data_IF_298837826695
#
_entry.id   IF_298837826695
#
_cell.length_a   1.000
_cell.length_b   1.000
_cell.length_c   1.000
_cell.angle_alpha   90.00
_cell.angle_beta   90.00
_cell.angle_gamma   90.00
#
_symmetry.space_group_name_H-M   'P 1'
#
loop_
_entity.id
_entity.type
_entity.pdbx_description
1 polymer ?
#
# COMPACT_ATOMS: atom_id res chain seq x y z
N UNK A 1 -14.85 -28.23 -13.93
CA UNK A 1 -14.13 -27.25 -14.39
C UNK A 1 -13.07 -27.04 -15.36
N UNK A 2 -13.00 -26.50 -16.30
CA UNK A 2 -11.73 -26.61 -17.76
C UNK A 2 -10.91 -25.43 -17.34
N UNK A 3 -9.52 -25.61 -18.33
CA UNK A 3 -8.67 -24.37 -18.59
C UNK A 3 -9.81 -23.84 -19.27
N UNK A 4 -10.37 -23.84 -20.87
CA UNK A 4 -10.80 -23.07 -21.58
C UNK A 4 -11.77 -21.92 -20.83
N UNK A 5 -12.39 -22.42 -19.77
CA UNK A 5 -13.52 -21.55 -18.92
C UNK A 5 -12.42 -20.40 -18.39
N UNK A 6 -11.45 -20.26 -17.67
CA UNK A 6 -10.71 -19.60 -17.26
C UNK A 6 -9.60 -18.56 -18.13
N UNK A 7 -9.47 -19.19 -19.28
CA UNK A 7 -9.12 -18.27 -20.59
C UNK A 7 -10.09 -17.44 -20.82
N UNK A 8 -11.76 -17.89 -21.48
CA UNK A 8 -12.98 -17.38 -21.91
C UNK A 8 -13.26 -16.31 -20.54
N UNK A 9 -12.69 -16.67 -19.73
CA UNK A 9 -13.31 -15.30 -18.33
C UNK A 9 -11.66 -14.33 -18.45
N UNK A 10 -10.56 -14.58 -18.80
CA UNK A 10 -9.93 -13.83 -18.46
C UNK A 10 -9.68 -12.63 -19.73
N UNK A 11 -10.51 -13.47 -21.61
CA UNK A 11 -10.16 -12.70 -22.24
C UNK A 11 -11.72 -12.03 -22.85
N UNK A 12 -12.69 -12.28 -21.69
CA UNK A 12 -13.97 -11.60 -21.87
C UNK A 12 -13.21 -9.95 -20.64
N UNK A 13 -12.10 -10.17 -19.57
CA UNK A 13 -12.03 -8.83 -18.95
C UNK A 13 -10.95 -8.19 -19.70
N UNK A 14 -10.38 -8.52 -21.04
CA UNK A 14 -9.76 -8.04 -22.20
C UNK A 14 -10.82 -7.13 -22.83
N UNK A 15 -11.99 -7.78 -23.23
CA UNK A 15 -13.05 -6.97 -23.95
C UNK A 15 -13.55 -6.02 -23.27
N UNK A 16 -13.74 -6.60 -21.49
CA UNK A 16 -14.26 -4.87 -20.79
C UNK A 16 -12.84 -4.21 -20.72
N UNK A 17 -12.09 -4.16 -21.44
CA UNK A 17 -10.99 -2.94 -21.71
C UNK A 17 -10.57 -2.79 -19.74
N UNK A 18 -10.33 -4.07 -19.07
CA UNK A 18 -9.76 -3.81 -18.14
C UNK A 18 -8.26 -3.63 -18.15
N UNK A 19 -7.53 -2.93 -17.19
CA UNK A 19 -5.71 -2.93 -17.07
C UNK A 19 -5.17 -3.86 -17.45
N UNK A 20 -4.34 -3.69 -18.08
CA UNK A 20 -3.03 -4.75 -18.27
C UNK A 20 -2.69 -4.97 -17.01
N UNK A 21 -2.46 -4.83 -16.01
CA UNK A 21 -2.46 -5.23 -14.66
C UNK A 21 -3.48 -6.28 -14.04
N UNK A 22 -4.44 -5.49 -14.03
CA UNK A 22 -5.92 -6.13 -13.74
C UNK A 22 -5.65 -7.42 -14.19
N UNK A 23 -5.90 -7.55 -15.56
CA UNK A 23 -5.81 -8.67 -16.15
C UNK A 23 -4.89 -10.07 -15.42
N UNK A 24 -3.41 -9.41 -15.65
CA UNK A 24 -2.52 -10.12 -15.28
C UNK A 24 -2.83 -10.83 -13.38
N UNK A 25 -3.09 -9.60 -12.67
CA UNK A 25 -3.68 -10.49 -11.23
C UNK A 25 -4.57 -11.54 -10.67
N UNK A 26 -5.32 -10.59 -11.93
CA UNK A 26 -6.51 -12.17 -11.97
C UNK A 26 -6.13 -13.43 -12.37
N UNK A 27 -4.96 -13.46 -13.81
CA UNK A 27 -4.63 -14.62 -14.20
C UNK A 27 -3.72 -15.46 -13.48
N UNK A 28 -2.77 -14.47 -12.57
CA UNK A 28 -2.11 -15.47 -11.53
C UNK A 28 -2.74 -15.80 -10.23
N UNK A 29 -4.49 -15.15 -10.01
CA UNK A 29 -4.84 -15.52 -9.12
C UNK A 29 -5.74 -17.30 -9.13
N UNK A 30 -6.02 -16.83 -10.39
CA UNK A 30 -6.88 -17.73 -11.04
C UNK A 30 -5.88 -18.86 -11.27
N UNK A 31 -4.51 -19.43 -11.79
CA UNK A 31 -3.72 -20.41 -11.45
C UNK A 31 -3.49 -20.62 -10.16
N UNK A 32 -3.34 -19.47 -9.07
CA UNK A 32 -3.63 -20.37 -7.96
C UNK A 32 -4.39 -21.47 -7.25
N UNK A 33 -5.97 -20.54 -7.89
CA UNK A 33 -7.14 -21.43 -7.39
C UNK A 33 -6.93 -23.01 -8.05
N UNK A 34 -6.79 -22.93 -9.51
CA UNK A 34 -6.68 -24.15 -9.85
C UNK A 34 -5.43 -25.03 -9.51
N UNK A 35 -4.38 -24.42 -9.27
CA UNK A 35 -3.53 -25.66 -8.52
C UNK A 35 -3.80 -26.10 -6.83
N UNK A 36 -4.67 -25.28 -6.47
CA UNK A 36 -5.54 -25.49 -4.87
C UNK A 36 -6.85 -26.60 -5.41
N UNK A 37 -7.29 -26.61 -6.33
CA UNK A 37 -8.36 -27.25 -6.27
C UNK A 37 -7.65 -28.65 -7.17
N UNK A 38 -6.48 -28.78 -8.13
CA UNK A 38 -5.90 -29.66 -8.38
C UNK A 38 -5.24 -30.44 -7.52
N UNK A 39 -4.87 -29.58 -6.43
CA UNK A 39 -4.32 -30.67 -5.11
C UNK A 39 -5.74 -31.14 -4.26
N UNK A 40 -6.58 -30.90 -3.88
CA UNK A 40 -7.53 -31.52 -3.51
C UNK A 40 -8.28 -32.56 -4.30
N UNK A 41 -7.75 -32.71 -5.49
CA UNK A 41 -8.20 -33.97 -6.48
C UNK A 41 -9.93 -33.44 -7.16
N UNK A 42 -9.87 -31.83 -7.02
CA UNK A 42 -10.88 -31.40 -7.43
C UNK A 42 -11.32 -31.33 -9.09
N UNK A 43 -9.86 -31.46 -9.72
CA UNK A 43 -9.80 -31.25 -11.02
C UNK A 43 -9.32 -32.41 -12.18
N UNK A 44 -10.41 -33.66 -11.82
CA UNK A 44 -9.86 -34.64 -12.84
C UNK A 44 -9.03 -34.46 -14.15
N UNK A 45 -8.91 -33.30 -14.93
CA UNK A 45 -8.66 -33.46 -16.01
C UNK A 45 -7.56 -32.16 -16.05
N UNK A 46 -7.38 -32.01 -15.35
CA UNK A 46 -5.84 -30.76 -14.86
C UNK A 46 -4.92 -31.34 -14.27
N UNK A 47 -3.92 -32.19 -14.10
CA UNK A 47 -3.03 -32.69 -13.56
C UNK A 47 -1.92 -31.64 -12.85
N UNK A 48 -1.41 -32.13 -11.26
CA UNK A 48 -0.81 -31.04 -10.50
C UNK A 48 0.44 -31.20 -11.29
N UNK A 49 0.97 -31.88 -12.08
CA UNK A 49 2.30 -31.52 -13.03
C UNK A 49 2.02 -30.91 -13.88
N UNK A 50 0.87 -30.44 -14.80
CA UNK A 50 0.65 -29.30 -15.59
C UNK A 50 1.36 -27.70 -14.88
N UNK A 51 0.94 -27.46 -13.89
CA UNK A 51 1.15 -26.07 -12.75
C UNK A 51 2.88 -26.08 -12.65
N UNK A 52 3.46 -25.47 -13.63
CA UNK A 52 5.36 -24.60 -13.84
C UNK A 52 5.81 -23.96 -12.39
N UNK A 53 6.84 -23.88 -11.58
CA UNK A 53 7.12 -22.58 -11.21
C UNK A 53 8.14 -22.55 -11.15
N UNK A 54 8.99 -21.44 -10.66
CA UNK A 54 10.31 -21.33 -10.86
C UNK A 54 10.81 -20.28 -9.48
N UNK A 55 12.13 -20.63 -8.96
CA UNK A 55 12.41 -19.73 -7.95
C UNK A 55 13.04 -18.41 -8.05
N UNK A 56 12.88 -17.26 -8.04
CA UNK A 56 13.49 -16.51 -7.86
C UNK A 56 14.76 -15.97 -7.51
N UNK A 57 15.45 -14.98 -7.65
CA UNK A 57 16.68 -15.12 -6.70
C UNK A 57 16.73 -14.43 -4.94
N UNK A 58 15.74 -14.33 -4.72
CA UNK A 58 15.00 -13.91 -3.76
C UNK A 58 14.31 -14.89 -3.11
N UNK A 59 14.39 -16.41 -3.47
CA UNK A 59 13.61 -17.36 -2.62
C UNK A 59 12.18 -17.36 -2.63
N UNK A 60 11.86 -16.24 -3.76
CA UNK A 60 10.07 -16.39 -4.12
C UNK A 60 10.06 -17.64 -5.15
N UNK A 61 9.24 -18.47 -4.39
CA UNK A 61 8.34 -19.13 -5.70
C UNK A 61 7.14 -18.29 -6.23
N UNK A 62 7.17 -18.23 -8.02
CA UNK A 62 6.45 -17.65 -8.80
C UNK A 62 5.68 -18.82 -9.52
N UNK A 63 4.61 -18.68 -9.65
CA UNK A 63 3.81 -19.60 -10.83
C UNK A 63 3.35 -18.97 -12.09
N UNK A 64 4.10 -19.89 -12.80
CA UNK A 64 4.08 -19.59 -14.55
C UNK A 64 2.47 -19.73 -14.35
N UNK A 65 1.52 -18.65 -15.51
CA UNK A 65 0.02 -18.84 -15.79
C UNK A 65 0.04 -20.45 -16.47
N UNK A 66 -1.36 -20.87 -16.33
CA UNK A 66 -1.80 -22.01 -16.63
C UNK A 66 -2.53 -21.92 -18.17
N UNK A 67 -3.13 -20.58 -18.56
CA UNK A 67 -3.63 -19.90 -19.32
C UNK A 67 -3.23 -19.43 -20.53
N UNK A 68 -2.65 -20.37 -21.25
CA UNK A 68 -1.78 -19.47 -22.91
C UNK A 68 -2.41 -19.18 -23.96
N UNK A 69 -3.78 -18.98 -23.64
CA UNK A 69 -4.67 -18.48 -25.02
C UNK A 69 -5.60 -17.23 -24.41
N UNK A 70 -4.45 -16.45 -23.50
CA UNK A 70 -5.23 -15.17 -22.98
C UNK A 70 -4.36 -13.84 -23.88
N UNK A 71 -5.42 -13.11 -24.24
CA UNK A 71 -4.94 -11.98 -24.72
C UNK A 71 -4.54 -10.94 -23.67
N UNK A 72 -3.52 -10.75 -23.58
CA UNK A 72 -2.89 -9.58 -22.75
C UNK A 72 -3.40 -7.78 -23.30
N UNK A 73 -4.51 -6.68 -22.45
CA UNK A 73 -4.35 -5.27 -23.57
C UNK A 73 -2.66 -4.94 -23.50
N UNK A 74 -2.75 -3.93 -24.41
CA UNK A 74 -0.97 -3.25 -24.43
C UNK A 74 -0.89 -2.76 -23.12
N UNK A 75 0.00 -2.61 -22.78
CA UNK A 75 0.66 -1.31 -21.84
C UNK A 75 0.41 -0.29 -21.71
N UNK A 76 -0.16 0.31 -21.27
CA UNK A 76 -0.65 1.77 -20.76
C UNK A 76 0.63 2.09 -20.12
N UNK A 77 1.42 3.05 -20.69
CA UNK A 77 2.01 4.12 -19.70
C UNK A 77 1.39 4.86 -19.06
N UNK A 78 1.21 4.63 -17.16
CA UNK A 78 0.60 5.40 -16.80
C UNK A 78 1.71 6.47 -16.42
N UNK A 79 1.07 8.04 -16.79
CA UNK A 79 2.04 8.92 -16.17
C UNK A 79 1.57 9.78 -14.91
N UNK A 80 1.85 8.53 -14.29
CA UNK A 80 2.05 8.77 -12.53
C UNK A 80 2.98 9.09 -12.09
N UNK A 81 3.08 9.90 -11.38
CA UNK A 81 4.05 10.74 -10.84
C UNK A 81 4.69 10.30 -9.13
N UNK A 82 5.21 9.39 -9.14
CA UNK A 82 5.16 8.59 -7.72
C UNK A 82 6.01 9.38 -6.88
N UNK A 83 6.45 10.23 -6.84
CA UNK A 83 7.39 11.21 -6.36
C UNK A 83 7.02 12.13 -6.48
N UNK A 84 6.71 12.92 -4.89
CA UNK A 84 6.36 14.60 -4.69
C UNK A 84 7.46 15.39 -4.69
N UNK A 85 7.63 16.55 -5.79
CA UNK A 85 8.91 17.50 -5.72
C UNK A 85 9.34 17.65 -3.99
N UNK A 86 10.62 17.64 -3.68
CA UNK A 86 11.05 18.33 -2.20
C UNK A 86 10.79 19.36 -1.93
N UNK A 87 11.13 20.16 -3.18
CA UNK A 87 11.10 21.82 -3.29
C UNK A 87 9.56 22.21 -2.68
N UNK A 88 8.85 21.72 -3.03
CA UNK A 88 7.06 21.63 -2.64
C UNK A 88 6.40 21.54 -1.24
N UNK A 89 7.49 20.79 -0.63
CA UNK A 89 7.27 20.49 0.53
C UNK A 89 6.87 21.62 1.81
N UNK A 90 7.61 22.70 1.34
CA UNK A 90 8.07 23.73 2.36
C UNK A 90 5.82 24.66 2.34
N UNK A 91 5.96 24.30 0.72
CA UNK A 91 4.77 25.61 0.55
C UNK A 91 3.54 24.71 0.51
N UNK A 92 3.33 23.04 0.37
CA UNK A 92 2.43 21.96 0.86
C UNK A 92 2.14 22.50 2.25
N UNK A 93 3.17 22.35 3.82
CA UNK A 93 2.94 22.64 5.03
C UNK A 93 2.46 23.94 5.41
N UNK A 94 2.88 24.97 4.39
CA UNK A 94 2.08 26.16 4.64
C UNK A 94 0.79 26.34 4.40
N UNK A 95 0.68 25.86 3.13
CA UNK A 95 -0.86 25.85 2.82
C UNK A 95 -1.98 25.30 3.66
N UNK A 96 -1.25 23.51 3.87
CA UNK A 96 -1.76 22.82 5.01
C UNK A 96 -2.41 23.41 5.77
N UNK A 97 -1.32 24.39 7.25
CA UNK A 97 -1.46 24.79 8.24
C UNK A 97 -2.29 26.19 7.84
N UNK A 98 -2.49 26.94 7.01
CA UNK A 98 -3.39 27.96 6.48
C UNK A 98 -5.03 27.47 6.52
N UNK A 99 -4.97 26.22 5.45
CA UNK A 99 -6.64 26.49 4.93
C UNK A 99 -6.88 25.14 5.86
N UNK A 100 -6.08 23.46 5.94
CA UNK A 100 -6.41 22.47 6.73
C UNK A 100 -5.61 22.05 7.69
N UNK A 101 -5.32 22.83 8.74
CA UNK A 101 -4.77 22.25 10.22
C UNK A 101 -5.21 21.16 10.62
N UNK A 102 -6.00 20.40 10.70
CA UNK A 102 -6.26 19.27 11.18
C UNK A 102 -5.88 17.87 10.09
N UNK A 103 -5.44 17.95 8.74
CA UNK A 103 -4.90 17.06 8.58
C UNK A 103 -3.10 17.05 8.58
N UNK A 104 -2.55 18.41 8.88
CA UNK A 104 -1.13 18.78 8.78
C UNK A 104 -0.03 17.76 9.55
N UNK A 105 -0.72 16.75 10.28
CA UNK A 105 -0.39 15.69 11.26
C UNK A 105 -0.07 14.87 10.54
N UNK A 106 -1.08 14.45 9.88
CA UNK A 106 -1.35 12.89 9.00
C UNK A 106 -0.47 12.91 8.12
N UNK A 107 -0.14 14.24 7.00
CA UNK A 107 0.42 14.91 5.95
C UNK A 107 2.03 14.21 6.20
N UNK A 108 2.28 15.00 7.25
CA UNK A 108 3.65 14.70 8.37
C UNK A 108 3.94 13.44 8.82
N UNK A 109 3.01 12.65 8.76
CA UNK A 109 3.67 11.45 9.41
C UNK A 109 3.25 10.19 7.98
N UNK A 110 2.50 11.24 6.65
CA UNK A 110 2.59 9.80 5.73
C UNK A 110 3.86 10.33 4.83
N UNK A 111 4.69 11.66 5.07
CA UNK A 111 5.71 12.13 4.05
C UNK A 111 7.23 12.07 4.84
N UNK A 112 7.24 12.04 6.22
CA UNK A 112 8.74 11.83 7.26
C UNK A 112 8.27 10.36 7.66
N UNK A 113 7.13 9.92 8.02
CA UNK A 113 7.05 8.84 8.62
C UNK A 113 6.82 7.29 8.09
N UNK A 114 6.35 7.66 6.35
CA UNK A 114 5.89 6.85 5.37
C UNK A 114 5.12 6.32 5.75
N UNK A 115 4.21 6.56 6.61
CA UNK A 115 3.07 5.80 6.80
C UNK A 115 1.75 5.61 6.18
N UNK A 116 1.10 4.34 5.71
CA UNK A 116 0.26 4.59 4.94
C UNK A 116 -1.20 5.11 5.54
N UNK A 117 -1.96 5.81 4.50
CA UNK A 117 -3.21 6.28 5.12
C UNK A 117 -4.24 5.95 6.09
N UNK A 118 -4.76 4.02 5.96
CA UNK A 118 -4.61 3.47 6.39
C UNK A 118 -4.06 3.45 8.51
N UNK A 119 -2.65 3.69 8.04
CA UNK A 119 -1.79 3.29 9.40
C UNK A 119 -1.78 5.14 10.20
N UNK A 120 -1.86 6.02 9.17
CA UNK A 120 -2.08 7.03 9.76
C UNK A 120 -3.83 7.38 10.74
N UNK A 121 -4.36 7.03 10.38
CA UNK A 121 -5.80 7.23 10.58
C UNK A 121 -5.87 6.32 11.93
N UNK A 122 -5.12 5.21 12.70
CA UNK A 122 -5.59 4.24 13.08
C UNK A 122 -4.05 4.26 14.43
N UNK A 123 -3.29 6.10 14.43
CA UNK A 123 -2.97 5.96 15.04
C UNK A 123 -3.14 6.29 16.81
N UNK A 124 -3.52 6.03 17.86
CA UNK A 124 -3.77 6.73 18.53
C UNK A 124 -2.51 7.42 19.64
N UNK A 125 -2.83 8.03 20.32
CA UNK A 125 -1.81 9.43 21.27
C UNK A 125 -1.01 7.83 22.41
N UNK A 126 -1.43 7.14 23.08
CA UNK A 126 -1.05 6.67 23.61
C UNK A 126 -0.32 5.51 23.04
N UNK A 127 0.10 5.17 21.72
CA UNK A 127 1.54 4.22 20.51
C UNK A 127 2.19 5.15 20.60
N UNK A 128 2.53 6.61 20.86
CA UNK A 128 3.52 7.36 20.46
C UNK A 128 4.34 7.40 21.64
N UNK A 129 5.79 6.93 21.50
CA UNK A 129 6.67 7.12 22.98
C UNK A 129 7.78 7.77 22.12
N UNK A 130 8.42 8.84 22.61
CA UNK A 130 9.71 9.49 22.58
C UNK A 130 10.54 8.39 23.54
N UNK A 131 11.47 8.57 22.69
CA UNK A 131 13.12 8.21 23.15
C UNK A 131 13.63 9.09 23.89
N UNK A 132 14.77 8.61 25.03
CA UNK A 132 15.38 9.18 26.12
C UNK A 132 16.29 10.74 25.54
N UNK A 133 16.40 10.44 24.17
CA UNK A 133 17.17 11.71 23.71
C UNK A 133 16.47 12.49 23.12
N UNK A 134 15.26 12.64 23.22
CA UNK A 134 14.19 13.44 22.54
C UNK A 134 14.35 13.97 21.02
N UNK A 135 14.64 13.41 20.34
CA UNK A 135 15.29 13.03 18.89
C UNK A 135 14.44 12.46 18.07
N UNK A 136 14.04 11.07 19.00
CA UNK A 136 12.89 9.95 17.92
C UNK A 136 11.54 9.89 18.20
N UNK A 137 10.64 10.11 17.56
CA UNK A 137 9.33 9.59 17.79
C UNK A 137 9.22 7.88 17.21
N UNK A 138 8.90 7.28 18.49
CA UNK A 138 8.40 5.68 17.93
C UNK A 138 6.67 5.43 17.89
N UNK A 139 6.48 5.31 16.94
CA UNK A 139 5.51 5.22 16.66
C UNK A 139 4.93 3.54 16.61
N UNK A 140 4.38 2.97 17.72
CA UNK A 140 3.70 1.39 17.53
C UNK A 140 2.23 1.62 16.65
N UNK A 141 2.22 0.62 15.84
CA UNK A 141 0.85 0.90 15.08
C UNK A 141 0.64 -0.71 15.70
N UNK A 142 -0.97 -0.78 15.89
CA UNK A 142 -1.62 -1.69 16.60
C UNK A 142 -2.73 -1.70 15.29
N UNK A 143 -3.60 -3.34 14.81
CA UNK A 143 -4.86 -3.19 14.48
C UNK A 143 -5.65 -3.21 15.00
N UNK A 144 -5.95 -1.23 14.91
CA UNK A 144 -7.06 -1.06 15.16
C UNK A 144 -8.05 0.03 14.24
N UNK A 145 -9.33 -0.22 14.12
CA UNK A 145 -10.15 0.36 12.80
C UNK A 145 -10.79 1.60 13.53
N UNK A 146 -10.46 2.86 13.12
CA UNK A 146 -11.47 3.97 13.79
C UNK A 146 -12.00 4.37 12.77
N UNK A 147 -12.06 4.17 11.45
CA UNK A 147 -12.80 4.45 10.07
C UNK A 147 -12.90 3.48 9.66
N UNK A 148 -14.39 3.14 9.57
CA UNK A 148 -14.82 1.79 8.84
C UNK A 148 -15.40 1.84 7.44
N UNK A 149 -15.50 4.21 7.35
CA UNK A 149 -16.25 4.94 6.31
C UNK A 149 -15.16 4.53 5.01
N UNK A 150 -14.03 4.59 5.56
CA UNK A 150 -12.56 4.60 3.91
C UNK A 150 -12.95 3.09 3.58
N UNK A 151 -13.20 3.05 2.60
CA UNK A 151 -13.36 2.02 1.78
C UNK A 151 -12.15 1.93 0.86
N UNK A 152 -11.61 0.63 1.64
CA UNK A 152 -10.02 0.67 0.60
C UNK A 152 -10.56 -0.04 -0.82
N UNK A 153 -10.36 0.11 -1.61
CA UNK A 153 -10.44 -0.12 -3.41
C UNK A 153 -9.27 -0.94 -4.02
N UNK A 154 -8.44 -1.14 -3.13
CA UNK A 154 -7.04 -1.97 -3.59
C UNK A 154 -6.64 -3.37 -2.97
N UNK A 155 -7.18 -3.42 -1.86
CA UNK A 155 -6.99 -4.65 -1.18
C UNK A 155 -5.59 -4.31 -0.08
N UNK A 156 -5.07 -3.10 0.21
CA UNK A 156 -4.02 -2.37 0.82
C UNK A 156 -4.23 -2.82 2.32
N UNK A 157 -5.23 -2.34 2.91
CA UNK A 157 -5.45 -3.05 4.16
C UNK A 157 -5.32 -4.41 4.80
N UNK A 158 -4.26 -5.36 4.19
CA UNK A 158 -3.64 -6.15 5.00
C UNK A 158 -2.64 -5.54 5.29
N UNK A 159 -2.54 -5.03 6.56
CA UNK A 159 -1.26 -4.24 7.39
C UNK A 159 -0.45 -6.08 7.22
N UNK A 160 0.48 -6.20 6.47
CA UNK A 160 1.46 -7.32 6.09
C UNK A 160 1.66 -7.50 7.10
N UNK A 161 1.60 -8.67 7.69
CA UNK A 161 2.19 -9.71 8.94
C UNK A 161 3.04 -8.71 9.91
N UNK A 162 2.47 -8.47 10.96
CA UNK A 162 3.03 -7.40 12.69
C UNK A 162 3.87 -6.80 11.91
N UNK A 163 4.41 -5.59 10.99
CA UNK A 163 5.65 -5.02 11.28
C UNK A 163 5.94 -4.38 12.24
N UNK A 164 6.89 -5.09 13.08
CA UNK A 164 7.42 -3.79 13.96
C UNK A 164 8.01 -2.30 14.51
N UNK A 165 6.98 -1.91 15.11
CA UNK A 165 7.49 -0.73 15.42
C UNK A 165 8.20 0.55 14.30
N UNK A 166 7.27 0.93 13.84
CA UNK A 166 7.98 2.25 12.98
C UNK A 166 8.75 3.02 14.14
N UNK A 167 10.09 3.26 13.94
CA UNK A 167 11.04 4.21 14.52
C UNK A 167 11.15 5.51 12.97
N UNK A 168 10.74 6.40 13.43
CA UNK A 168 10.59 7.92 12.78
C UNK A 168 11.92 8.85 13.73
N UNK A 169 13.10 8.83 13.36
CA UNK A 169 14.12 9.66 13.45
C UNK A 169 13.88 10.79 12.96
N UNK A 170 14.02 12.20 13.73
CA UNK A 170 13.66 13.38 13.68
C UNK A 170 15.23 13.96 13.43
N UNK A 171 14.80 14.06 11.76
CA UNK A 171 16.81 14.96 11.47
C UNK A 171 16.46 16.31 11.36
N UNK A 172 17.90 17.11 11.44
CA UNK A 172 17.56 18.64 11.12
C UNK A 172 17.10 19.39 10.71
N UNK A 173 16.13 18.63 9.23
CA UNK A 173 15.07 19.53 8.69
C UNK A 173 13.94 19.64 9.32
N UNK A 174 14.02 18.85 9.98
CA UNK A 174 12.54 18.72 11.10
C UNK A 174 12.84 19.64 12.39
N UNK A 175 14.12 19.53 12.87
CA UNK A 175 14.41 20.95 13.96
C UNK A 175 13.76 21.98 12.85
N UNK A 176 14.06 22.34 11.66
CA UNK A 176 13.75 23.59 11.15
C UNK A 176 12.54 24.01 11.14
N UNK A 177 11.95 22.70 10.36
CA UNK A 177 10.56 22.82 10.32
C UNK A 177 9.84 23.37 11.53
N UNK A 178 9.80 22.27 12.62
CA UNK A 178 9.58 22.29 14.19
C UNK A 178 9.82 23.43 14.80
N UNK A 179 11.10 24.69 14.50
CA UNK A 179 11.47 25.61 14.88
C UNK A 179 10.23 26.48 14.00
N UNK A 180 10.23 26.71 12.61
CA UNK A 180 8.90 27.45 12.23
C UNK A 180 7.61 26.98 12.55
N UNK A 181 7.23 25.55 12.95
CA UNK A 181 6.02 25.27 13.62
C UNK A 181 6.11 25.54 14.88
N UNK A 182 7.04 25.65 15.78
CA UNK A 182 7.29 26.34 17.00
C UNK A 182 6.63 27.26 17.11
N UNK A 183 7.42 28.34 16.25
CA UNK A 183 7.02 30.07 16.30
C UNK A 183 5.33 30.34 15.70
N UNK A 184 4.88 29.53 14.72
CA UNK A 184 3.70 29.18 14.28
C UNK A 184 2.52 29.02 15.19
N UNK A 185 3.03 27.88 16.00
CA UNK A 185 2.11 27.12 17.25
C UNK A 185 1.94 27.75 18.17
N UNK A 186 3.20 28.50 18.88
CA UNK A 186 3.27 29.03 20.07
C UNK A 186 2.31 30.52 20.34
N UNK A 187 2.26 30.98 19.19
CA UNK A 187 1.34 31.91 18.91
C UNK A 187 -0.64 31.76 18.71
N UNK A 188 -0.68 30.28 18.29
CA UNK A 188 -2.16 29.40 18.35
C UNK A 188 -2.53 28.44 19.59
N UNK A 189 -1.44 28.10 20.32
CA UNK A 189 -1.36 27.44 21.28
C UNK A 189 -2.00 27.90 22.42
N UNK A 190 -1.84 29.03 22.53
CA UNK A 190 -1.67 30.39 23.59
C UNK A 190 -2.93 30.94 24.15
N UNK A 191 -4.32 30.19 22.99
CA UNK A 191 -5.34 31.26 22.95
C UNK A 191 -6.39 29.99 23.02
N UNK A 192 -6.49 28.70 23.40
CA UNK A 192 -7.35 27.94 23.77
C UNK A 192 -6.75 27.40 25.11
#
# INVERSE_FOLDING_TARGET
MKISHGESYLNSLTRAEKARNTVKDKDRTLTLFYRYLSKKNCLPHVPFTAFESYTTTEGKEIHVSLFKNVIFPKHSNEDTEHTFPIEHLPLLFEITCLVAKPIALGLYLQIFGGLRVGEVVNVKRSSIRHTLDGGTIVINLKENMFRTDLKDTNGANYVKKNQKTTNICFTKLVSKIIRYFSHVLMVQVLYL
#
